data_IF_052342527548
#
_entry.id   IF_052342527548
#
_cell.length_a   1.000
_cell.length_b   1.000
_cell.length_c   1.000
_cell.angle_alpha   90.00
_cell.angle_beta   90.00
_cell.angle_gamma   90.00
#
_symmetry.space_group_name_H-M   'P 1'
#
loop_
_entity.id
_entity.type
_entity.pdbx_description
1 polymer ?
#
# COMPACT_ATOMS: atom_id res chain seq x y z
N UNK A 1 50.44 -44.45 43.70
CA UNK A 1 50.40 -43.26 42.94
C UNK A 1 49.22 -43.54 42.03
N UNK A 2 48.25 -42.48 42.55
CA UNK A 2 46.81 -42.29 42.10
C UNK A 2 46.62 -41.24 41.21
N UNK A 3 46.18 -41.54 39.99
CA UNK A 3 45.84 -40.76 39.29
C UNK A 3 44.29 -40.33 39.04
N UNK A 4 44.67 -38.79 39.28
CA UNK A 4 42.97 -37.66 39.26
C UNK A 4 42.23 -37.62 38.00
N UNK A 5 40.82 -38.09 38.28
CA UNK A 5 40.26 -37.69 37.42
C UNK A 5 40.36 -36.20 36.36
N UNK A 6 40.20 -35.91 35.14
CA UNK A 6 39.74 -34.77 34.83
C UNK A 6 38.51 -33.99 35.03
N UNK A 7 38.08 -33.10 35.95
CA UNK A 7 36.44 -32.58 35.64
C UNK A 7 36.51 -31.88 34.34
N UNK A 8 35.72 -32.52 33.49
CA UNK A 8 35.05 -31.48 31.99
C UNK A 8 33.88 -30.73 32.47
N UNK A 9 34.24 -29.65 32.53
CA UNK A 9 33.81 -27.99 32.70
C UNK A 9 32.61 -28.30 31.41
N UNK A 10 31.67 -28.48 31.55
CA UNK A 10 30.43 -28.37 30.18
C UNK A 10 30.07 -27.20 30.15
N UNK A 11 31.00 -26.15 29.26
CA UNK A 11 29.99 -25.16 28.87
C UNK A 11 29.13 -25.09 28.42
N UNK A 12 27.88 -24.91 28.88
CA UNK A 12 26.18 -25.06 28.31
C UNK A 12 26.54 -23.26 28.04
N UNK A 13 26.40 -23.66 26.70
CA UNK A 13 25.95 -22.30 25.97
C UNK A 13 24.38 -21.56 26.22
N UNK A 14 24.18 -20.96 26.40
CA UNK A 14 23.11 -20.22 27.17
C UNK A 14 22.97 -19.88 25.23
N UNK A 15 22.39 -20.02 24.08
CA UNK A 15 21.54 -19.58 23.37
C UNK A 15 20.49 -18.79 23.86
N UNK A 16 20.84 -17.65 24.14
CA UNK A 16 19.67 -16.68 24.34
C UNK A 16 19.49 -15.43 23.31
N UNK A 17 18.78 -15.28 22.19
CA UNK A 17 18.54 -14.50 21.96
C UNK A 17 18.33 -14.92 20.31
N UNK A 18 17.06 -15.08 19.63
CA UNK A 18 16.82 -14.01 19.00
C UNK A 18 14.82 -13.12 19.65
N UNK A 19 14.49 -13.86 20.47
CA UNK A 19 12.93 -13.49 20.68
C UNK A 19 12.79 -12.00 21.14
N UNK A 20 13.82 -10.63 21.76
CA UNK A 20 13.36 -9.46 22.06
C UNK A 20 13.48 -8.63 20.89
N UNK A 21 13.74 -9.25 19.57
CA UNK A 21 13.69 -7.96 18.49
C UNK A 21 12.31 -7.98 17.87
N UNK A 22 11.47 -8.50 18.54
CA UNK A 22 9.94 -8.55 17.76
C UNK A 22 8.70 -7.52 18.62
N UNK A 23 9.20 -7.28 19.59
CA UNK A 23 8.59 -6.82 20.89
C UNK A 23 8.56 -5.80 20.56
N UNK A 24 8.40 -4.86 19.29
CA UNK A 24 8.46 -3.76 18.92
C UNK A 24 7.68 -3.44 17.85
N UNK A 25 7.73 -4.73 16.94
CA UNK A 25 7.03 -4.43 15.73
C UNK A 25 5.13 -4.52 16.12
N UNK A 26 4.73 -3.88 15.29
CA UNK A 26 2.87 -3.76 15.08
C UNK A 26 2.74 -5.84 14.76
N UNK A 27 1.46 -5.76 15.30
CA UNK A 27 0.93 -7.41 14.92
C UNK A 27 1.01 -7.44 13.10
N UNK A 28 0.31 -6.34 12.52
CA UNK A 28 0.51 -6.58 10.71
C UNK A 28 2.14 -6.62 10.17
N UNK A 29 2.67 -6.49 11.21
CA UNK A 29 4.19 -6.23 10.51
C UNK A 29 5.23 -7.78 11.44
N UNK A 30 4.68 -8.37 11.75
CA UNK A 30 5.23 -9.39 12.98
C UNK A 30 5.23 -10.70 11.73
N UNK A 31 4.84 -10.80 11.21
CA UNK A 31 4.86 -11.92 9.56
C UNK A 31 6.13 -11.17 8.73
N UNK A 32 6.21 -9.89 8.62
CA UNK A 32 7.33 -9.43 7.33
C UNK A 32 8.07 -8.40 7.81
N UNK A 33 9.31 -8.95 8.85
CA UNK A 33 10.11 -7.17 9.31
C UNK A 33 10.54 -6.82 8.11
N UNK A 34 10.85 -8.02 6.56
CA UNK A 34 11.29 -7.08 5.46
C UNK A 34 10.99 -6.06 4.74
N UNK A 35 9.47 -5.77 5.36
CA UNK A 35 8.58 -4.54 5.16
C UNK A 35 9.54 -3.60 5.43
N UNK A 36 10.05 -3.04 6.44
CA UNK A 36 10.70 -2.04 6.87
C UNK A 36 11.99 -1.50 6.01
N UNK A 37 11.50 -0.10 5.88
CA UNK A 37 12.43 0.74 4.55
C UNK A 37 13.65 1.69 6.10
N UNK A 38 13.64 2.54 6.72
CA UNK A 38 13.98 2.97 7.75
C UNK A 38 13.89 3.55 8.91
N UNK A 39 14.41 3.40 10.37
CA UNK A 39 13.80 3.79 11.87
C UNK A 39 14.15 4.88 11.88
N UNK A 40 13.07 5.79 11.46
CA UNK A 40 12.81 7.49 11.88
C UNK A 40 11.59 7.33 13.15
N UNK A 41 11.51 8.60 14.09
CA UNK A 41 10.65 8.98 15.20
C UNK A 41 9.17 8.01 14.97
N UNK A 42 9.04 8.32 13.68
CA UNK A 42 7.71 7.16 12.99
C UNK A 42 8.30 6.12 11.60
N UNK A 43 8.19 5.44 12.25
CA UNK A 43 8.83 4.31 11.54
C UNK A 43 7.94 3.99 10.61
N UNK A 44 8.29 3.72 9.05
CA UNK A 44 7.31 3.62 8.45
C UNK A 44 7.51 1.71 7.43
N UNK A 45 6.57 1.73 7.51
CA UNK A 45 6.71 0.24 6.50
C UNK A 45 5.49 -0.32 5.52
N UNK A 46 6.01 -0.56 3.97
CA UNK A 46 4.97 -0.39 2.82
C UNK A 46 4.64 -1.66 2.48
N UNK A 47 3.17 -1.84 2.53
CA UNK A 47 2.77 -3.14 2.82
C UNK A 47 1.98 -2.99 1.59
N UNK A 48 1.89 -4.16 0.70
CA UNK A 48 1.76 -4.27 -0.11
C UNK A 48 0.11 -5.33 -0.15
N UNK A 49 -0.73 -4.99 -1.41
CA UNK A 49 -2.33 -5.32 -1.13
C UNK A 49 -2.44 -6.67 -1.07
N UNK A 50 -3.55 -7.46 -0.81
CA UNK A 50 -3.46 -9.05 -0.46
C UNK A 50 -4.08 -9.40 -1.26
N UNK A 51 -5.32 -8.74 -1.74
CA UNK A 51 -5.87 -8.82 -3.17
C UNK A 51 -6.72 -7.78 -3.64
N UNK A 52 -7.17 -7.81 -4.86
CA UNK A 52 -7.83 -7.11 -5.79
C UNK A 52 -9.22 -7.46 -5.28
N UNK A 53 -9.88 -7.06 -4.86
CA UNK A 53 -11.61 -6.87 -4.79
C UNK A 53 -12.41 -6.91 -5.94
N UNK A 54 -12.51 -6.01 -6.42
CA UNK A 54 -13.23 -5.63 -7.90
C UNK A 54 -12.23 -4.73 -8.90
N UNK A 55 -12.54 -4.94 -9.83
CA UNK A 55 -12.00 -4.19 -11.00
C UNK A 55 -13.44 -3.78 -12.38
N UNK A 56 -13.58 -2.32 -12.86
CA UNK A 56 -13.94 -2.43 -13.55
C UNK A 56 -12.67 -1.93 -15.07
N UNK A 57 -12.73 -2.97 -15.69
CA UNK A 57 -12.01 -3.23 -17.20
C UNK A 57 -12.59 -2.71 -18.33
N UNK A 58 -13.57 -2.32 -18.35
CA UNK A 58 -14.57 -1.69 -19.45
C UNK A 58 -15.49 -3.01 -19.38
N UNK A 59 -16.32 -2.68 -20.72
CA UNK A 59 -17.64 -3.18 -21.41
C UNK A 59 -16.52 -4.77 -22.05
N UNK A 60 -15.31 -4.37 -22.72
CA UNK A 60 -14.37 -5.93 -23.23
C UNK A 60 -13.36 -6.06 -22.32
N UNK A 61 -13.31 -5.75 -21.24
CA UNK A 61 -12.67 -6.13 -20.17
C UNK A 61 -11.00 -5.96 -20.83
N UNK A 62 -11.02 -5.02 -21.15
CA UNK A 62 -9.63 -4.32 -21.96
C UNK A 62 -9.20 -2.88 -21.38
N UNK A 63 -9.62 -2.55 -20.54
CA UNK A 63 -8.96 -1.63 -20.18
C UNK A 63 -7.80 -1.99 -19.01
N UNK A 64 -7.84 -2.96 -17.98
CA UNK A 64 -7.29 -3.32 -17.24
C UNK A 64 -6.18 -4.46 -17.44
N UNK A 65 -5.48 -4.51 -17.31
CA UNK A 65 -4.34 -5.69 -17.86
C UNK A 65 -2.76 -5.38 -17.09
N UNK A 66 -2.63 -7.41 -16.48
CA UNK A 66 -1.58 -7.25 -15.43
C UNK A 66 -1.72 -6.83 -14.20
N UNK A 67 -3.07 -6.65 -13.77
CA UNK A 67 -3.32 -6.31 -11.99
C UNK A 67 -2.58 -6.88 -11.55
N UNK A 68 -2.42 -8.35 -11.25
CA UNK A 68 -1.84 -9.38 -10.10
C UNK A 68 -0.23 -8.39 -10.31
N UNK A 69 0.52 -8.25 -10.76
CA UNK A 69 1.43 -7.40 -10.47
C UNK A 69 1.54 -6.92 -9.04
N UNK A 70 0.01 -5.81 -9.16
CA UNK A 70 0.13 -5.03 -7.79
C UNK A 70 0.13 -5.55 -6.56
N UNK A 71 -0.02 -7.11 -6.52
CA UNK A 71 -0.19 -7.73 -5.43
C UNK A 71 1.58 -8.62 -5.18
N UNK A 72 2.38 -8.24 -6.01
CA UNK A 72 3.67 -8.75 -5.83
C UNK A 72 4.60 -7.32 -4.90
N UNK A 73 5.36 -7.70 -4.37
CA UNK A 73 6.05 -6.56 -3.62
C UNK A 73 7.15 -6.11 -4.39
N UNK A 74 6.73 -4.38 -4.43
CA UNK A 74 8.14 -3.97 -5.08
C UNK A 74 9.14 -3.66 -5.27
N UNK A 75 10.35 -2.97 -5.73
CA UNK A 75 11.23 -2.23 -5.02
C UNK A 75 11.46 -0.95 -5.02
N UNK A 76 10.17 -0.21 -5.35
CA UNK A 76 10.17 1.17 -5.24
C UNK A 76 10.81 1.79 -6.64
N UNK A 77 11.04 1.54 -7.09
CA UNK A 77 12.09 2.22 -8.65
C UNK A 77 10.78 2.02 -9.64
N UNK A 78 10.72 3.08 -10.30
CA UNK A 78 10.06 3.61 -11.64
C UNK A 78 10.61 2.52 -12.54
N UNK A 79 9.61 2.00 -13.61
CA UNK A 79 9.94 1.07 -15.10
C UNK A 79 9.33 2.16 -15.61
N UNK A 80 10.38 2.10 -17.01
CA UNK A 80 9.76 3.13 -17.92
C UNK A 80 9.34 1.71 -19.16
N UNK A 81 9.30 0.73 -19.35
CA UNK A 81 9.65 -0.10 -20.24
C UNK A 81 8.34 -1.50 -20.25
N UNK A 82 7.43 -1.10 -19.12
CA UNK A 82 5.94 -1.30 -18.53
C UNK A 82 5.89 -2.69 -18.54
N UNK A 83 7.20 -3.69 -18.07
CA UNK A 83 7.43 -5.24 -17.63
C UNK A 83 7.05 -4.82 -16.70
N UNK A 84 6.11 -5.96 -16.18
CA UNK A 84 5.55 -6.30 -14.48
C UNK A 84 4.92 -4.85 -14.05
N UNK A 85 4.19 -4.46 -14.92
CA UNK A 85 3.34 -3.03 -14.41
C UNK A 85 1.72 -3.95 -14.97
N UNK A 86 1.00 -2.87 -14.00
CA UNK A 86 -0.49 -3.34 -14.05
C UNK A 86 -0.62 -1.82 -15.41
N UNK A 87 -1.56 -2.04 -15.78
CA UNK A 87 -1.89 -1.36 -17.32
C UNK A 87 -3.47 -0.95 -16.85
N UNK A 88 -3.76 0.54 -16.78
CA UNK A 88 -4.76 0.94 -16.78
C UNK A 88 -5.07 1.88 -17.71
N UNK A 89 -6.24 1.78 -18.90
CA UNK A 89 -6.59 2.25 -19.34
C UNK A 89 -7.76 3.10 -19.50
N UNK A 90 -8.00 4.29 -20.11
CA UNK A 90 -9.50 5.15 -20.13
C UNK A 90 -9.82 5.83 -21.87
N UNK A 91 -11.30 5.75 -21.55
CA UNK A 91 -11.24 6.60 -22.66
C UNK A 91 -12.45 7.41 -22.72
N UNK A 92 -13.18 8.03 -23.60
CA UNK A 92 -13.85 9.06 -23.14
C UNK A 92 -15.14 8.76 -22.50
N UNK A 93 -15.91 7.33 -22.78
CA UNK A 93 -16.78 6.82 -21.95
C UNK A 93 -16.28 5.97 -20.65
N UNK A 94 -14.91 4.95 -20.90
CA UNK A 94 -15.42 4.05 -19.50
C UNK A 94 -14.18 4.50 -18.92
N UNK A 95 -14.09 4.35 -18.14
CA UNK A 95 -12.60 4.56 -16.96
C UNK A 95 -12.39 3.32 -16.07
N UNK A 96 -11.04 3.01 -15.92
CA UNK A 96 -10.76 1.81 -15.47
C UNK A 96 -10.52 1.97 -13.80
N UNK A 97 -11.16 0.96 -12.86
CA UNK A 97 -11.14 1.55 -11.70
C UNK A 97 -10.52 -0.03 -11.20
N UNK A 98 -9.62 0.14 -10.18
CA UNK A 98 -9.07 -1.00 -9.15
C UNK A 98 -9.94 -0.76 -7.35
N UNK A 99 -10.07 -1.66 -6.59
CA UNK A 99 -9.96 -1.51 -5.25
C UNK A 99 -9.48 -2.79 -5.08
N UNK A 100 -8.42 -2.49 -4.14
CA UNK A 100 -7.39 -3.08 -3.73
C UNK A 100 -7.98 -3.59 -2.09
N UNK A 101 -7.30 -4.62 -1.48
CA UNK A 101 -7.70 -4.49 0.14
C UNK A 101 -6.01 -5.26 0.98
N UNK A 102 -5.92 -4.34 1.77
CA UNK A 102 -4.55 -4.57 2.51
C UNK A 102 -4.44 -5.44 3.78
N UNK A 103 -5.68 -6.42 3.37
CA UNK A 103 -5.82 -6.74 4.88
C UNK A 103 -6.33 -6.96 6.31
N UNK A 104 -5.45 -6.14 6.48
CA UNK A 104 -6.14 -5.28 7.84
C UNK A 104 -6.44 -3.68 7.62
N UNK A 105 -6.87 -3.55 8.65
CA UNK A 105 -6.95 -1.46 8.87
C UNK A 105 -5.88 -0.95 9.29
N UNK A 106 -5.41 0.26 8.73
CA UNK A 106 -4.00 0.65 9.05
C UNK A 106 -3.88 2.16 9.16
N UNK A 107 -3.43 2.69 9.58
CA UNK A 107 -3.50 4.24 9.69
C UNK A 107 -2.17 4.78 9.05
N UNK A 108 -2.27 5.52 8.15
CA UNK A 108 -1.25 6.18 7.34
C UNK A 108 -1.43 6.67 5.75
N UNK A 109 -0.48 6.44 4.88
CA UNK A 109 -0.97 6.88 3.19
C UNK A 109 -1.16 5.76 2.59
N UNK A 110 -0.57 6.26 0.84
CA UNK A 110 -0.37 5.15 -0.21
C UNK A 110 0.73 5.82 -0.61
N UNK A 111 1.57 4.94 -1.49
CA UNK A 111 2.85 5.04 -2.46
C UNK A 111 1.86 4.46 -3.25
N UNK A 112 2.55 5.12 -4.48
CA UNK A 112 2.10 4.89 -6.16
C UNK A 112 3.59 5.08 -6.71
N UNK A 113 3.91 3.95 -7.35
CA UNK A 113 5.27 3.89 -8.07
C UNK A 113 4.91 3.38 -9.47
N UNK A 114 5.28 4.51 -10.17
CA UNK A 114 4.52 4.69 -12.14
C UNK A 114 5.74 4.06 -12.81
N UNK A 115 4.68 3.08 -14.16
CA UNK A 115 5.84 2.77 -14.69
C UNK A 115 6.40 3.93 -15.91
N UNK A 116 5.30 4.04 -16.53
CA UNK A 116 5.33 4.57 -17.88
C UNK A 116 3.70 5.38 -17.75
N UNK A 117 3.81 6.46 -18.32
CA UNK A 117 2.24 7.07 -19.53
C UNK A 117 2.34 7.10 -20.75
N UNK A 118 1.14 7.08 -21.25
CA UNK A 118 1.26 7.47 -23.18
C UNK A 118 1.38 8.60 -23.37
N UNK A 119 1.00 9.55 -21.89
CA UNK A 119 0.52 11.20 -22.08
C UNK A 119 2.11 11.75 -21.53
N UNK A 120 2.49 13.27 -22.33
CA UNK A 120 3.72 14.02 -21.66
C UNK A 120 3.13 14.49 -19.87
N UNK A 121 1.52 14.67 -20.29
CA UNK A 121 1.57 15.62 -18.96
C UNK A 121 0.75 14.91 -18.06
N UNK A 122 0.61 15.19 -16.71
CA UNK A 122 0.37 14.39 -15.76
C UNK A 122 -1.37 13.44 -16.16
N UNK A 123 -1.42 12.48 -15.49
CA UNK A 123 -3.24 12.08 -15.50
C UNK A 123 -3.64 11.95 -14.13
N UNK A 124 -5.04 12.43 -14.79
CA UNK A 124 -6.03 12.95 -13.38
C UNK A 124 -6.67 11.37 -12.88
N UNK A 125 -5.89 11.41 -12.01
CA UNK A 125 -6.97 9.91 -10.98
C UNK A 125 -7.44 10.52 -9.71
N UNK A 126 -8.53 9.42 -9.44
CA UNK A 126 -9.54 9.67 -8.24
C UNK A 126 -9.00 8.35 -6.93
N UNK A 127 -8.62 8.62 -5.98
CA UNK A 127 -8.33 7.94 -4.71
C UNK A 127 -8.68 7.89 -3.99
N UNK A 128 -9.98 6.73 -3.31
CA UNK A 128 -10.19 6.77 -2.10
C UNK A 128 -9.99 5.41 -1.04
N UNK A 129 -10.17 6.20 -0.25
CA UNK A 129 -9.48 5.59 1.25
C UNK A 129 -11.17 4.94 2.17
N UNK A 130 -11.02 4.06 2.69
CA UNK A 130 -12.23 3.24 3.07
C UNK A 130 -11.85 2.08 4.39
N UNK A 131 -12.54 1.83 5.75
CA UNK A 131 -12.33 0.79 6.66
C UNK A 131 -13.13 -0.25 5.75
N UNK A 132 -13.88 -0.01 5.00
CA UNK A 132 -14.87 -0.83 4.54
C UNK A 132 -15.29 -0.44 2.83
N UNK A 133 -15.51 -1.61 2.06
CA UNK A 133 -15.97 -1.90 0.71
C UNK A 133 -16.50 -0.74 0.45
N UNK A 134 -17.74 -0.63 1.00
CA UNK A 134 -19.13 0.43 1.01
C UNK A 134 -18.37 2.13 0.93
N UNK A 135 -17.14 2.13 2.06
CA UNK A 135 -16.67 3.51 2.01
C UNK A 135 -16.21 3.69 1.10
N UNK A 136 -14.79 2.97 0.73
CA UNK A 136 -14.04 2.85 -0.39
C UNK A 136 -15.28 2.98 -1.72
N UNK A 137 -15.95 3.29 -1.97
CA UNK A 137 -16.82 2.87 -3.11
C UNK A 137 -18.38 4.13 -2.99
N UNK A 138 -18.14 4.90 -1.51
CA UNK A 138 -18.93 6.03 -1.69
C UNK A 138 -18.17 7.25 -2.30
N UNK A 139 -18.78 8.23 -3.16
CA UNK A 139 -19.31 9.83 -3.36
C UNK A 139 -19.22 10.15 -2.53
N UNK A 140 -17.98 11.54 -1.93
CA UNK A 140 -18.51 12.24 -0.88
C UNK A 140 -19.03 13.78 -1.70
N UNK A 141 -19.63 13.57 -3.11
CA UNK A 141 -19.75 14.54 -3.79
C UNK A 141 -21.56 15.04 -3.69
N UNK A 142 -22.21 13.98 -3.08
CA UNK A 142 -23.62 14.27 -2.85
C UNK A 142 -23.68 15.39 -1.47
N UNK A 143 -24.32 16.64 -2.02
CA UNK A 143 -25.15 17.71 -1.16
C UNK A 143 -25.51 17.24 -0.19
N UNK A 144 -26.15 16.30 0.16
CA UNK A 144 -26.76 15.60 1.32
C UNK A 144 -25.84 14.95 2.69
N UNK A 145 -24.51 15.05 3.07
CA UNK A 145 -23.42 14.61 3.66
C UNK A 145 -23.58 16.23 4.22
N UNK A 146 -23.88 17.30 4.04
CA UNK A 146 -23.78 19.18 4.76
C UNK A 146 -24.14 19.21 5.62
N UNK A 147 -24.89 18.01 6.87
CA UNK A 147 -25.51 18.59 8.06
C UNK A 147 -24.55 17.67 8.84
N UNK A 148 -23.84 18.32 9.56
CA UNK A 148 -23.18 18.20 10.77
C UNK A 148 -21.72 16.85 11.27
N UNK A 149 -21.38 16.67 9.84
CA UNK A 149 -20.04 15.85 10.05
C UNK A 149 -18.78 16.42 9.41
N UNK A 150 -18.46 16.24 10.53
CA UNK A 150 -16.43 17.12 9.86
C UNK A 150 -16.10 16.29 8.52
N UNK A 151 -16.18 17.97 7.79
CA UNK A 151 -15.74 17.74 6.56
C UNK A 151 -14.11 17.35 6.21
N UNK A 152 -13.67 17.51 6.86
CA UNK A 152 -11.82 17.19 7.08
C UNK A 152 -11.53 15.93 7.22
N UNK A 153 -12.04 14.90 7.63
CA UNK A 153 -12.03 12.99 7.36
C UNK A 153 -12.38 12.55 5.55
N UNK A 154 -13.42 13.46 5.46
CA UNK A 154 -14.11 12.83 4.10
C UNK A 154 -12.80 13.44 2.88
N UNK A 155 -12.49 15.12 3.07
CA UNK A 155 -11.84 15.47 2.10
C UNK A 155 -10.19 14.89 2.08
N UNK A 156 -9.70 14.00 3.14
CA UNK A 156 -8.50 13.75 3.26
C UNK A 156 -8.65 11.86 2.97
N UNK A 157 -9.79 10.94 2.60
CA UNK A 157 -10.26 9.87 1.99
C UNK A 157 -10.58 9.94 0.67
N UNK A 158 -11.10 10.96 0.07
CA UNK A 158 -11.49 10.98 -1.44
C UNK A 158 -10.84 12.05 -1.95
N UNK A 159 -9.75 12.05 -2.23
CA UNK A 159 -8.87 12.32 -3.42
C UNK A 159 -8.76 12.44 -4.97
N UNK A 160 -8.87 13.47 -5.65
CA UNK A 160 -8.63 14.11 -6.54
C UNK A 160 -7.48 14.53 -7.43
N UNK A 161 -6.80 14.22 -8.06
CA UNK A 161 -5.39 14.76 -8.00
C UNK A 161 -4.56 13.85 -9.48
N UNK A 162 -3.74 15.01 -9.79
CA UNK A 162 -2.52 14.07 -11.01
C UNK A 162 -1.86 13.63 -10.70
N UNK A 163 -1.57 12.55 -11.01
CA UNK A 163 0.05 11.43 -10.98
C UNK A 163 0.93 11.66 -12.54
N UNK A 164 2.42 12.03 -11.84
CA UNK A 164 3.39 12.21 -12.68
C UNK A 164 3.25 10.91 -13.77
N UNK A 165 3.82 11.45 -15.17
CA UNK A 165 4.25 10.25 -15.82
C UNK A 165 4.82 8.86 -15.44
N UNK A 166 5.86 8.89 -14.95
CA UNK A 166 6.37 8.09 -14.23
C UNK A 166 6.96 8.77 -12.39
N UNK A 167 7.76 8.07 -12.16
CA UNK A 167 8.25 8.19 -10.33
C UNK A 167 7.66 8.07 -9.52
N UNK A 168 7.77 8.48 -8.16
CA UNK A 168 6.89 7.81 -7.02
C UNK A 168 6.00 8.98 -6.64
N UNK A 169 5.08 8.76 -6.33
CA UNK A 169 4.35 9.67 -5.11
C UNK A 169 3.98 8.55 -3.82
N UNK A 170 4.10 9.92 -2.59
CA UNK A 170 2.81 9.52 -1.77
C UNK A 170 1.75 10.25 -1.06
N UNK A 171 0.76 9.73 -0.95
CA UNK A 171 -0.35 10.71 -0.81
C UNK A 171 -1.29 9.97 0.29
N UNK A 172 -1.88 10.66 0.95
CA UNK A 172 -2.84 10.10 2.03
C UNK A 172 -2.20 10.16 3.43
N UNK A 173 -2.89 10.48 4.63
CA UNK A 173 -2.53 10.26 6.16
C UNK A 173 -3.81 9.75 6.89
N UNK A 174 -4.37 8.89 6.70
CA UNK A 174 -5.94 8.49 7.68
C UNK A 174 -5.98 6.55 7.43
N UNK A 175 -6.85 6.35 8.10
CA UNK A 175 -7.24 5.15 8.54
C UNK A 175 -7.79 4.24 7.53
N UNK A 176 -7.25 3.45 6.98
CA UNK A 176 -8.13 2.82 5.88
C UNK A 176 -7.46 1.50 6.19
N UNK A 177 -8.35 0.14 5.33
CA UNK A 177 -8.20 -1.02 4.72
C UNK A 177 -8.23 -0.99 3.14
N UNK A 178 -9.36 -0.58 2.42
CA UNK A 178 -9.65 -0.24 1.01
C UNK A 178 -8.89 0.54 0.37
N UNK A 179 -8.37 0.74 -0.67
CA UNK A 179 -8.23 1.79 -1.56
C UNK A 179 -8.80 1.25 -2.55
N UNK A 180 -9.14 2.44 -3.21
CA UNK A 180 -9.86 2.73 -4.81
C UNK A 180 -9.21 3.33 -5.64
N UNK A 181 -9.13 3.37 -6.61
CA UNK A 181 -8.31 4.11 -7.77
C UNK A 181 -8.76 3.59 -9.21
N UNK A 182 -9.31 5.41 -9.47
CA UNK A 182 -9.70 5.22 -10.83
C UNK A 182 -9.43 6.29 -11.52
N UNK A 183 -9.05 5.69 -13.31
CA UNK A 183 -8.33 6.42 -13.93
C UNK A 183 -9.73 7.61 -14.41
N UNK A 184 -9.25 8.87 -13.84
CA UNK A 184 -10.27 9.77 -14.40
C UNK A 184 -9.91 10.23 -15.66
N UNK A 185 -8.84 10.75 -16.26
CA UNK A 185 -8.10 11.39 -17.13
C UNK A 185 -8.71 10.64 -18.54
N UNK A 186 -9.05 11.44 -19.54
CA UNK A 186 -9.59 11.09 -21.25
C UNK A 186 -8.85 9.99 -21.24
N UNK A 187 -8.57 9.17 -22.59
CA UNK A 187 -7.81 8.98 -23.48
C UNK A 187 -6.53 8.66 -23.00
N UNK A 188 -6.35 8.01 -21.95
CA UNK A 188 -5.05 8.25 -21.03
C UNK A 188 -4.88 6.19 -21.10
N UNK A 189 -3.60 5.87 -20.72
CA UNK A 189 -3.00 4.63 -20.02
C UNK A 189 -1.53 5.38 -19.22
N UNK A 190 -1.67 4.47 -18.35
CA UNK A 190 -1.20 4.35 -17.33
C UNK A 190 -0.42 3.16 -16.94
N UNK A 191 0.84 2.93 -16.30
CA UNK A 191 1.30 1.88 -16.03
C UNK A 191 2.20 2.64 -14.74
N UNK A 192 1.01 1.19 -13.45
CA UNK A 192 1.88 1.32 -12.10
C UNK A 192 2.60 -0.10 -11.66
N UNK A 193 3.74 0.25 -11.81
CA UNK A 193 4.96 -0.85 -10.96
C UNK A 193 4.44 -0.95 -9.59
N UNK A 194 3.57 -0.35 -8.44
CA UNK A 194 3.64 -0.72 -7.50
C UNK A 194 2.85 0.17 -6.68
N UNK A 195 1.69 -0.47 -5.90
CA UNK A 195 0.73 -0.16 -5.07
C UNK A 195 0.90 -0.48 -3.46
N UNK A 196 1.17 0.63 -2.89
CA UNK A 196 1.73 0.04 -1.37
C UNK A 196 1.07 1.35 -0.16
N UNK A 197 0.38 0.32 0.95
CA UNK A 197 0.21 1.15 1.76
C UNK A 197 1.24 1.64 2.64
N UNK A 198 1.68 2.76 3.28
CA UNK A 198 2.25 3.00 3.97
C UNK A 198 1.89 3.39 5.10
N UNK A 199 2.39 2.21 6.09
CA UNK A 199 2.00 1.82 7.54
C UNK A 199 2.79 3.09 8.62
N UNK A 200 2.96 3.65 9.36
CA UNK A 200 3.12 4.91 10.02
C UNK A 200 2.76 4.38 11.35
N UNK A 201 3.84 3.62 12.64
CA UNK A 201 3.80 3.96 13.52
C UNK A 201 4.94 3.91 14.89
N UNK A 202 4.57 3.96 15.73
CA UNK A 202 5.78 4.49 16.51
C UNK A 202 6.74 3.02 16.88
N UNK A 203 8.33 3.17 16.89
CA UNK A 203 8.80 1.96 17.50
C UNK A 203 9.04 2.22 19.02
N UNK A 204 7.47 1.63 20.00
CA UNK A 204 7.68 1.26 21.31
C UNK A 204 7.28 -0.13 21.49
N UNK A 205 7.65 -0.85 22.53
CA UNK A 205 7.25 -2.12 22.74
C UNK A 205 5.77 -2.05 22.96
N UNK A 206 5.34 -3.21 22.06
CA UNK A 206 3.76 -3.77 22.07
C UNK A 206 3.86 -4.49 23.42
N UNK A 207 2.76 -4.22 24.27
CA UNK A 207 2.43 -5.00 25.40
C UNK A 207 1.25 -5.70 25.61
N UNK A 208 0.85 -5.42 24.59
CA UNK A 208 -0.95 -5.64 24.58
C UNK A 208 -1.71 -7.17 23.34
#
# INVERSE_FOLDING_TARGET
MELLPAIRKSIIAFALLPALLYAGIPPTLQSDASQRMTKDIMDRAYITPKRIVTKYAGCKNNLIKNEHYLLERGNGQSEMNRKKCCIMTSTETEKASLLLDFGSELHGGLKLVMGSSNRREPSLVRIRFGESVGEANSTTSNSEWKVGFSTDDHAKRDIVMEIPRDGMIEIGNTGFRFVRLDLLQNNATISLKEISAILRYRDIPYLG
#
